data_IF_621614558681
#
_entry.id   IF_621614558681
#
_cell.length_a   1.000
_cell.length_b   1.000
_cell.length_c   1.000
_cell.angle_alpha   90.00
_cell.angle_beta   90.00
_cell.angle_gamma   90.00
#
_symmetry.space_group_name_H-M   'P 1'
#
loop_
_entity.id
_entity.type
_entity.pdbx_description
1 polymer ?
#
# COMPACT_ATOMS: atom_id res chain seq x y z
N UNK A 1 29.01 -47.63 24.43
CA UNK A 1 29.13 -46.98 22.70
C UNK A 1 27.60 -46.50 22.97
N UNK A 2 27.02 -45.76 22.96
CA UNK A 2 25.57 -45.06 22.59
C UNK A 2 25.82 -44.28 21.59
N UNK A 3 24.93 -45.02 20.48
CA UNK A 3 24.59 -44.24 19.53
C UNK A 3 24.02 -42.78 19.75
N UNK A 4 23.95 -41.80 19.39
CA UNK A 4 23.26 -40.54 19.33
C UNK A 4 22.42 -40.08 18.09
N UNK A 5 21.28 -40.36 18.48
CA UNK A 5 20.50 -40.35 17.48
C UNK A 5 20.35 -38.77 16.80
N UNK A 6 20.83 -38.86 15.10
CA UNK A 6 20.97 -37.41 15.11
C UNK A 6 19.52 -37.35 14.90
N UNK A 7 18.72 -35.90 15.41
CA UNK A 7 17.36 -35.31 15.19
C UNK A 7 17.93 -34.76 13.59
N UNK A 8 16.82 -35.08 12.70
CA UNK A 8 16.89 -34.32 11.13
C UNK A 8 16.31 -32.48 11.80
N UNK A 9 17.24 -31.49 11.73
CA UNK A 9 17.03 -30.46 11.76
C UNK A 9 15.49 -30.34 10.73
N UNK A 10 14.76 -29.66 11.22
CA UNK A 10 13.71 -29.09 10.13
C UNK A 10 12.61 -29.59 10.00
N UNK A 11 12.01 -30.39 10.42
CA UNK A 11 10.38 -30.54 10.82
C UNK A 11 9.84 -29.50 11.24
N UNK A 12 8.60 -28.74 10.86
CA UNK A 12 8.03 -27.89 11.15
C UNK A 12 7.24 -28.05 12.37
N UNK A 13 7.26 -27.37 13.24
CA UNK A 13 6.33 -27.74 14.78
C UNK A 13 5.09 -28.32 14.33
N UNK A 14 4.61 -29.24 14.78
CA UNK A 14 3.19 -30.04 14.60
C UNK A 14 2.01 -28.99 14.98
N UNK A 15 2.16 -28.21 15.84
CA UNK A 15 0.99 -27.15 15.73
C UNK A 15 1.17 -26.02 14.85
N UNK A 16 1.91 -25.50 14.33
CA UNK A 16 1.90 -24.98 13.32
C UNK A 16 1.40 -25.60 12.14
N UNK A 17 1.84 -26.63 11.84
CA UNK A 17 0.68 -26.99 10.70
C UNK A 17 -1.11 -27.58 10.72
N UNK A 18 -1.36 -27.90 12.36
CA UNK A 18 -2.92 -27.54 12.32
C UNK A 18 -3.84 -26.11 12.38
N UNK A 19 -2.74 -25.21 12.79
CA UNK A 19 -3.40 -24.23 12.43
C UNK A 19 -3.06 -23.55 10.88
N UNK A 20 -2.12 -23.91 10.29
CA UNK A 20 -2.39 -23.69 8.99
C UNK A 20 -2.99 -24.58 8.04
N UNK A 21 -3.84 -25.84 8.51
CA UNK A 21 -4.77 -26.52 8.21
C UNK A 21 -5.75 -26.18 7.35
N UNK A 22 -6.23 -25.25 7.25
CA UNK A 22 -7.56 -24.35 6.22
C UNK A 22 -6.68 -23.96 4.82
N UNK A 23 -5.28 -23.40 4.98
CA UNK A 23 -4.44 -22.99 4.10
C UNK A 23 -3.37 -23.36 3.11
N UNK A 24 -3.09 -24.99 4.06
CA UNK A 24 -2.27 -26.13 3.48
C UNK A 24 -2.91 -26.17 1.68
N UNK A 25 -4.13 -26.98 1.31
CA UNK A 25 -4.64 -27.14 -0.07
C UNK A 25 -4.13 -25.81 -1.10
N UNK A 26 -3.92 -24.58 -0.11
CA UNK A 26 -3.83 -23.42 -1.13
C UNK A 26 -2.07 -23.06 -1.08
N UNK A 27 -1.51 -23.21 -0.57
CA UNK A 27 -0.01 -23.04 -0.11
C UNK A 27 0.53 -24.23 -1.06
N UNK A 28 0.11 -25.25 -1.17
CA UNK A 28 0.13 -26.80 -2.30
C UNK A 28 0.08 -25.97 -3.48
N UNK A 29 -0.98 -25.22 -4.08
CA UNK A 29 -0.75 -25.02 -5.23
C UNK A 29 0.31 -24.70 -5.49
N UNK A 30 1.18 -25.10 -7.18
CA UNK A 30 2.14 -24.48 -7.81
C UNK A 30 1.98 -23.12 -8.35
N UNK A 31 0.49 -22.37 -8.52
CA UNK A 31 0.13 -21.74 -9.38
C UNK A 31 -0.41 -20.29 -8.66
N UNK A 32 -0.07 -20.50 -7.32
CA UNK A 32 -0.39 -19.32 -6.12
C UNK A 32 0.53 -18.75 -5.92
N UNK A 33 0.67 -17.48 -6.06
CA UNK A 33 1.95 -16.55 -5.62
C UNK A 33 2.08 -15.80 -4.34
N UNK A 34 0.68 -15.37 -4.12
CA UNK A 34 0.03 -14.49 -2.96
C UNK A 34 -1.18 -15.07 -2.38
N UNK A 35 -1.35 -14.76 -1.05
CA UNK A 35 -2.82 -15.21 -0.31
C UNK A 35 -3.05 -14.40 0.74
N UNK A 36 -4.24 -13.57 0.72
CA UNK A 36 -4.64 -12.39 1.68
C UNK A 36 -5.82 -13.08 2.54
N UNK A 37 -6.04 -12.97 3.88
CA UNK A 37 -7.31 -12.76 4.70
C UNK A 37 -7.32 -11.37 5.23
N UNK A 38 -8.28 -10.80 4.50
CA UNK A 38 -8.68 -9.37 5.10
C UNK A 38 -9.34 -9.07 6.00
N UNK A 39 -10.40 -10.24 6.40
CA UNK A 39 -11.10 -10.44 7.62
C UNK A 39 -11.13 -11.96 7.86
N UNK A 40 -12.06 -12.41 8.58
CA UNK A 40 -12.39 -14.16 9.23
C UNK A 40 -13.54 -14.33 8.02
N UNK A 41 -13.15 -15.34 7.44
CA UNK A 41 -14.40 -16.20 6.85
C UNK A 41 -13.99 -16.13 5.43
N UNK A 42 -12.99 -15.49 5.28
CA UNK A 42 -13.13 -15.07 3.48
C UNK A 42 -11.45 -15.57 2.95
N UNK A 43 -11.19 -15.85 1.81
CA UNK A 43 -9.77 -15.57 1.38
C UNK A 43 -9.22 -15.37 0.12
N UNK A 44 -8.40 -14.35 -0.21
CA UNK A 44 -8.18 -14.07 -1.44
C UNK A 44 -7.07 -14.82 -1.81
N UNK A 45 -6.62 -15.08 -3.15
CA UNK A 45 -6.03 -16.19 -3.83
C UNK A 45 -5.28 -15.11 -4.98
N UNK A 46 -4.21 -14.78 -5.12
CA UNK A 46 -3.39 -14.11 -6.51
C UNK A 46 -2.65 -15.51 -6.77
N UNK A 47 -3.12 -15.99 -8.36
CA UNK A 47 -2.09 -16.96 -9.12
C UNK A 47 -1.15 -15.78 -10.52
N UNK A 48 -0.51 -17.34 -10.86
CA UNK A 48 0.75 -16.76 -11.75
C UNK A 48 -0.19 -16.47 -13.14
N UNK A 49 0.09 -15.27 -13.01
CA UNK A 49 -0.65 -14.09 -14.33
C UNK A 49 -1.42 -12.96 -13.75
N UNK A 50 -1.48 -12.73 -12.18
CA UNK A 50 -1.87 -12.02 -11.93
C UNK A 50 -3.85 -12.14 -11.65
N UNK A 51 -4.14 -12.92 -11.58
CA UNK A 51 -5.68 -13.56 -12.01
C UNK A 51 -6.07 -13.62 -9.79
N UNK A 52 -7.11 -12.83 -9.89
CA UNK A 52 -7.65 -13.14 -8.54
C UNK A 52 -8.46 -14.10 -7.90
N UNK A 53 -8.61 -15.13 -7.57
CA UNK A 53 -9.48 -15.74 -6.66
C UNK A 53 -10.00 -15.16 -5.56
N UNK A 54 -11.29 -15.31 -4.98
CA UNK A 54 -12.47 -15.07 -3.46
C UNK A 54 -13.09 -16.23 -3.17
N UNK A 55 -12.66 -17.01 -2.23
CA UNK A 55 -13.40 -18.19 -1.92
C UNK A 55 -13.54 -17.75 -0.32
N UNK A 56 -15.20 -17.69 0.23
CA UNK A 56 -15.87 -18.07 1.44
C UNK A 56 -14.26 -19.09 1.97
N UNK A 57 -14.30 -19.16 3.53
CA UNK A 57 -12.94 -19.61 4.25
C UNK A 57 -14.10 -19.63 5.63
N UNK A 58 -14.73 -20.45 5.58
CA UNK A 58 -15.76 -20.22 7.43
C UNK A 58 -14.69 -21.05 8.23
N UNK A 59 -13.60 -21.84 8.06
CA UNK A 59 -12.82 -22.49 9.14
C UNK A 59 -11.75 -21.08 9.55
N UNK A 60 -11.51 -19.89 8.72
CA UNK A 60 -10.86 -19.17 8.86
C UNK A 60 -11.59 -17.89 10.51
N UNK A 61 -11.80 -18.94 11.31
CA UNK A 61 -12.53 -17.68 12.42
C UNK A 61 -11.52 -16.79 12.60
N UNK A 62 -11.93 -15.76 13.36
CA UNK A 62 -11.21 -15.05 14.39
C UNK A 62 -10.28 -15.55 15.56
N UNK A 63 -10.60 -16.49 16.24
CA UNK A 63 -9.85 -16.88 17.32
C UNK A 63 -9.04 -17.75 16.82
N UNK A 64 -8.86 -18.73 15.45
CA UNK A 64 -7.86 -19.80 14.55
C UNK A 64 -7.01 -18.40 14.10
N UNK A 65 -7.48 -17.31 13.58
CA UNK A 65 -6.02 -16.33 12.77
C UNK A 65 -5.27 -16.02 14.05
N UNK A 66 -5.77 -15.95 15.69
CA UNK A 66 -5.00 -15.26 16.66
C UNK A 66 -3.80 -16.62 16.56
N UNK A 67 -4.56 -17.81 16.92
CA UNK A 67 -3.95 -18.97 17.11
C UNK A 67 -2.96 -18.87 15.99
N UNK A 68 -3.25 -18.88 14.90
CA UNK A 68 -1.96 -18.81 13.97
C UNK A 68 -1.10 -17.75 13.73
N UNK A 69 -1.57 -17.00 13.87
CA UNK A 69 -0.37 -15.44 14.05
C UNK A 69 0.42 -15.64 15.49
N UNK A 70 0.18 -16.23 16.34
CA UNK A 70 0.90 -16.28 17.75
C UNK A 70 1.97 -17.52 17.19
N UNK A 71 1.66 -18.48 16.75
CA UNK A 71 2.28 -19.57 16.06
C UNK A 71 3.22 -19.31 15.47
N UNK A 72 3.24 -18.39 14.06
CA UNK A 72 3.71 -17.69 13.39
C UNK A 72 4.94 -16.96 14.00
N UNK A 73 4.33 -16.31 15.18
CA UNK A 73 5.01 -15.53 15.89
C UNK A 73 6.41 -15.94 16.63
N UNK A 74 5.85 -17.09 17.22
CA UNK A 74 6.76 -18.56 18.26
C UNK A 74 7.52 -18.54 17.31
N UNK A 75 7.33 -19.49 16.30
CA UNK A 75 8.51 -19.71 14.82
C UNK A 75 9.96 -18.81 14.50
N UNK A 76 9.06 -17.12 14.64
CA UNK A 76 9.99 -16.19 13.96
C UNK A 76 10.55 -15.74 15.88
N UNK A 77 10.82 -16.17 16.89
CA UNK A 77 10.85 -15.25 18.29
C UNK A 77 10.20 -14.06 17.94
N UNK A 78 9.44 -13.90 17.80
CA UNK A 78 8.64 -12.74 17.97
C UNK A 78 7.72 -12.34 18.72
N UNK A 79 6.64 -11.72 19.16
CA UNK A 79 5.42 -12.06 20.00
C UNK A 79 4.45 -11.07 18.90
N UNK A 80 3.02 -11.46 18.91
CA UNK A 80 2.01 -10.75 18.16
C UNK A 80 1.09 -10.34 19.44
N UNK A 81 0.55 -8.99 19.84
CA UNK A 81 -0.18 -9.12 20.68
C UNK A 81 -1.01 -7.59 20.28
N UNK A 82 -1.97 -7.08 20.97
CA UNK A 82 -2.93 -5.74 21.00
C UNK A 82 -1.58 -4.65 21.27
N UNK A 83 -0.74 -5.02 22.27
CA UNK A 83 0.08 -3.76 22.31
C UNK A 83 1.30 -3.55 20.96
N UNK A 84 1.27 -5.01 20.69
CA UNK A 84 2.51 -5.44 19.35
C UNK A 84 1.58 -6.22 18.06
N UNK A 85 0.91 -5.41 17.44
CA UNK A 85 0.07 -5.49 16.76
C UNK A 85 0.40 -5.92 15.19
N UNK A 86 1.79 -6.14 15.02
CA UNK A 86 2.60 -5.94 13.71
C UNK A 86 3.74 -6.78 13.86
N UNK A 87 3.05 -8.09 13.02
CA UNK A 87 3.98 -9.47 12.64
C UNK A 87 5.06 -9.48 11.23
N UNK A 88 6.19 -9.42 11.02
CA UNK A 88 6.41 -10.14 9.87
C UNK A 88 7.17 -10.92 9.87
N UNK A 89 7.03 -12.36 9.43
CA UNK A 89 7.79 -13.43 9.62
C UNK A 89 8.16 -14.28 8.52
N UNK A 90 8.81 -15.08 8.49
CA UNK A 90 9.14 -16.31 6.93
C UNK A 90 8.51 -17.94 7.75
N UNK A 91 7.66 -18.64 6.77
CA UNK A 91 7.16 -19.73 7.04
C UNK A 91 8.30 -20.81 6.54
N UNK A 92 8.41 -22.25 7.07
CA UNK A 92 9.26 -22.70 7.20
C UNK A 92 9.80 -23.28 5.70
N UNK A 93 8.78 -23.12 4.71
CA UNK A 93 8.43 -23.27 3.14
C UNK A 93 9.06 -22.13 2.44
N UNK A 94 9.69 -21.37 3.21
CA UNK A 94 9.96 -20.22 2.76
C UNK A 94 9.33 -18.69 2.37
N UNK A 95 7.73 -18.84 2.48
CA UNK A 95 6.81 -17.91 2.19
C UNK A 95 6.86 -16.88 3.44
N UNK A 96 6.93 -15.72 2.68
CA UNK A 96 7.27 -14.31 3.35
C UNK A 96 5.47 -13.94 4.03
N UNK A 97 5.22 -14.14 5.43
CA UNK A 97 4.05 -13.28 6.21
C UNK A 97 3.93 -12.30 6.83
N UNK A 98 3.07 -11.45 6.22
CA UNK A 98 2.80 -9.96 6.86
C UNK A 98 1.47 -10.52 7.84
N UNK A 99 1.37 -9.63 9.20
CA UNK A 99 -0.05 -9.94 9.84
C UNK A 99 0.04 -8.53 10.68
N UNK A 100 -1.51 -7.72 10.44
CA UNK A 100 -1.65 -6.67 11.18
C UNK A 100 -2.79 -6.89 11.78
N UNK A 101 -2.32 -6.68 12.81
CA UNK A 101 -3.73 -7.55 13.62
C UNK A 101 -4.20 -5.74 14.70
N UNK A 102 -5.26 -5.76 15.15
CA UNK A 102 -6.39 -4.64 15.76
C UNK A 102 -5.27 -4.77 17.38
N UNK A 103 -5.12 -3.12 17.31
CA UNK A 103 -5.86 -2.24 17.15
C UNK A 103 -5.71 -1.23 16.21
N UNK A 104 -4.45 -1.70 15.44
CA UNK A 104 -4.13 -1.09 13.99
C UNK A 104 -4.56 -1.52 13.07
N UNK A 105 -5.55 -1.96 12.96
CA UNK A 105 -6.42 -2.16 11.73
C UNK A 105 -8.14 -1.80 12.17
N UNK A 106 -8.94 -1.44 11.18
CA UNK A 106 -10.20 -0.68 11.65
C UNK A 106 -11.13 -2.13 11.99
N UNK A 107 -10.63 -3.16 12.72
CA UNK A 107 -11.52 -4.00 13.15
C UNK A 107 -10.57 -5.33 13.09
N UNK A 108 -10.31 -6.28 12.03
CA UNK A 108 -10.14 -8.04 11.49
C UNK A 108 -8.75 -7.59 11.46
N UNK A 109 -8.09 -8.95 11.77
CA UNK A 109 -7.02 -9.14 11.80
C UNK A 109 -6.84 -9.10 9.99
N UNK A 110 -5.63 -8.29 9.61
CA UNK A 110 -5.36 -8.78 8.25
C UNK A 110 -4.24 -9.71 8.01
N UNK A 111 -3.97 -10.45 6.92
CA UNK A 111 -2.96 -11.64 6.77
C UNK A 111 -2.48 -11.04 5.26
N UNK A 112 -1.64 -11.56 4.84
CA UNK A 112 -0.97 -11.22 3.93
C UNK A 112 0.46 -12.71 3.69
N UNK A 113 0.24 -13.65 2.94
CA UNK A 113 1.36 -14.48 3.26
C UNK A 113 1.97 -14.52 1.03
N UNK A 114 2.72 -14.19 0.97
CA UNK A 114 4.00 -14.62 -0.25
C UNK A 114 5.08 -15.98 -0.14
N UNK A 115 4.40 -16.38 -1.76
CA UNK A 115 5.07 -17.59 -1.56
C UNK A 115 6.18 -17.57 -2.36
N UNK A 116 7.11 -18.47 -1.70
CA UNK A 116 7.97 -18.20 -2.13
C UNK A 116 8.56 -19.12 -3.84
N UNK A 117 7.92 -18.69 -5.11
CA UNK A 117 8.19 -19.38 -6.40
C UNK A 117 9.13 -19.09 -7.14
N UNK A 118 9.84 -20.14 -6.93
CA UNK A 118 11.47 -19.86 -7.53
C UNK A 118 10.65 -20.84 -9.40
N UNK A 119 10.44 -19.86 -10.19
CA UNK A 119 10.76 -19.90 -11.83
C UNK A 119 11.94 -20.09 -12.03
N UNK A 120 12.53 -21.30 -12.58
CA UNK A 120 13.88 -21.40 -13.63
C UNK A 120 13.50 -20.75 -14.92
N UNK A 121 13.45 -19.63 -15.27
CA UNK A 121 13.48 -19.06 -16.29
C UNK A 121 14.20 -18.98 -16.96
N UNK A 122 14.64 -18.81 -18.13
CA UNK A 122 15.58 -18.19 -19.14
C UNK A 122 14.60 -16.82 -19.82
N UNK A 123 15.88 -15.83 -20.64
CA UNK A 123 15.18 -14.94 -21.38
C UNK A 123 14.68 -15.41 -22.48
N UNK A 124 14.27 -16.57 -22.91
CA UNK A 124 13.70 -17.19 -24.02
C UNK A 124 12.40 -17.81 -23.55
N UNK A 125 12.15 -18.17 -22.67
CA UNK A 125 10.99 -17.92 -21.94
C UNK A 125 10.01 -16.99 -21.96
N UNK A 126 10.59 -15.83 -21.43
CA UNK A 126 9.87 -14.31 -21.47
C UNK A 126 9.36 -14.02 -22.51
N UNK A 127 10.52 -14.18 -23.89
CA UNK A 127 10.20 -13.95 -24.91
C UNK A 127 8.64 -14.95 -25.61
N UNK A 128 8.79 -15.91 -25.39
CA UNK A 128 7.57 -16.60 -25.78
C UNK A 128 6.14 -16.50 -25.24
N UNK A 129 6.65 -16.10 -23.96
CA UNK A 129 5.20 -15.61 -22.64
C UNK A 129 4.91 -14.26 -23.34
N UNK A 130 5.74 -13.91 -24.30
CA UNK A 130 5.02 -12.04 -25.13
C UNK A 130 5.51 -11.33 -23.90
N UNK A 131 6.75 -11.66 -22.72
CA UNK A 131 6.72 -10.24 -21.68
C UNK A 131 7.13 -9.25 -22.20
N UNK A 132 7.98 -8.99 -23.74
CA UNK A 132 8.47 -7.96 -24.74
C UNK A 132 7.21 -7.33 -25.76
N UNK A 133 6.45 -7.82 -25.84
CA UNK A 133 5.50 -7.42 -26.19
C UNK A 133 4.50 -6.00 -26.32
N UNK A 134 4.95 -5.58 -25.12
CA UNK A 134 5.09 -4.37 -24.55
C UNK A 134 5.78 -3.24 -23.85
N UNK A 135 7.11 -3.85 -24.61
CA UNK A 135 8.18 -3.32 -24.26
C UNK A 135 8.44 -1.53 -25.60
N UNK A 136 8.03 -0.61 -24.00
CA UNK A 136 8.61 0.50 -24.76
C UNK A 136 9.96 1.09 -24.92
N UNK A 137 10.33 1.53 -26.23
CA UNK A 137 11.76 2.06 -26.80
C UNK A 137 11.76 3.70 -26.17
N UNK A 138 12.77 4.08 -26.13
CA UNK A 138 12.96 5.66 -25.40
C UNK A 138 12.03 6.74 -26.58
N UNK A 139 11.70 6.24 -27.80
CA UNK A 139 11.54 7.52 -28.42
C UNK A 139 9.38 7.39 -28.06
N UNK A 140 9.19 6.32 -27.11
CA UNK A 140 7.96 5.90 -26.97
C UNK A 140 7.26 6.37 -25.22
N UNK A 141 8.24 7.22 -24.57
CA UNK A 141 7.46 7.75 -23.55
C UNK A 141 6.40 8.27 -23.57
N UNK A 142 5.58 8.02 -22.90
CA UNK A 142 3.81 8.20 -22.19
C UNK A 142 4.25 9.73 -22.41
N UNK A 143 3.37 10.55 -23.44
CA UNK A 143 3.11 12.38 -23.05
C UNK A 143 2.76 12.59 -21.14
N UNK A 144 3.62 13.69 -21.15
CA UNK A 144 3.13 14.42 -19.62
C UNK A 144 1.56 14.44 -19.70
N UNK A 145 1.00 14.02 -18.42
CA UNK A 145 -0.39 14.48 -18.94
C UNK A 145 -0.74 15.46 -18.85
N UNK A 146 -1.43 15.72 -19.38
CA UNK A 146 -1.99 17.64 -20.26
C UNK A 146 -3.38 17.95 -19.25
N UNK A 147 -3.49 19.36 -18.34
CA UNK A 147 -4.61 19.38 -18.07
C UNK A 147 -5.87 20.07 -18.59
N UNK A 148 -6.58 19.80 -18.82
CA UNK A 148 -7.68 20.44 -19.58
C UNK A 148 -7.84 22.01 -19.22
N UNK A 149 -7.98 22.94 -20.16
CA UNK A 149 -8.16 24.46 -19.67
C UNK A 149 -9.41 24.68 -20.11
N UNK A 150 -10.76 23.24 -20.24
CA UNK A 150 -12.13 23.48 -20.39
C UNK A 150 -12.32 22.88 -18.87
N UNK A 151 -12.83 23.92 -17.53
CA UNK A 151 -13.42 23.31 -16.50
C UNK A 151 -14.83 22.20 -16.42
N UNK A 152 -15.36 22.25 -17.23
CA UNK A 152 -16.37 21.11 -17.10
C UNK A 152 -15.67 19.57 -18.12
N UNK A 153 -14.52 19.34 -18.05
CA UNK A 153 -13.43 18.20 -18.31
C UNK A 153 -12.99 17.86 -16.99
N UNK A 154 -12.88 18.50 -16.34
CA UNK A 154 -11.66 18.07 -15.10
C UNK A 154 -12.28 16.83 -14.61
N UNK A 155 -13.47 16.70 -14.52
CA UNK A 155 -14.08 15.72 -13.23
C UNK A 155 -13.43 13.86 -14.27
N UNK A 156 -13.78 14.22 -14.87
CA UNK A 156 -13.30 13.11 -16.60
C UNK A 156 -11.79 13.03 -16.34
N UNK A 157 -11.18 13.95 -16.87
CA UNK A 157 -9.33 14.00 -16.86
C UNK A 157 -9.13 13.36 -15.23
N UNK A 158 -9.80 13.69 -14.40
CA UNK A 158 -8.98 13.17 -12.54
C UNK A 158 -9.77 11.36 -12.91
N UNK A 159 -10.90 11.19 -13.29
CA UNK A 159 -11.29 9.84 -13.14
C UNK A 159 -10.32 9.07 -14.12
N UNK A 160 -9.97 9.73 -15.73
CA UNK A 160 -9.34 8.95 -16.78
C UNK A 160 -8.06 9.08 -15.38
N UNK A 161 -6.93 9.78 -15.25
CA UNK A 161 -5.96 9.76 -14.15
C UNK A 161 -5.84 8.79 -13.06
N UNK A 162 -7.34 8.68 -12.36
CA UNK A 162 -6.90 7.76 -11.46
C UNK A 162 -6.82 6.34 -11.95
N UNK A 163 -7.52 6.07 -13.11
CA UNK A 163 -7.72 4.36 -13.74
C UNK A 163 -6.42 3.92 -14.58
N UNK A 164 -5.69 5.23 -14.56
CA UNK A 164 -4.37 5.28 -15.52
C UNK A 164 -3.09 5.20 -14.69
N UNK A 165 -3.24 5.16 -13.40
CA UNK A 165 -2.72 4.69 -12.06
C UNK A 165 -1.38 6.22 -12.34
N UNK A 166 -2.56 6.90 -12.13
CA UNK A 166 -1.12 8.73 -12.11
C UNK A 166 -1.77 9.26 -10.30
N UNK A 167 0.00 9.01 -9.78
CA UNK A 167 0.01 9.48 -8.44
C UNK A 167 -0.25 10.59 -8.16
N UNK A 168 -1.58 11.07 -6.96
CA UNK A 168 -2.15 12.34 -7.22
C UNK A 168 -1.82 12.80 -5.61
N UNK A 169 -1.45 13.80 -5.56
CA UNK A 169 -1.90 14.68 -4.55
C UNK A 169 -2.35 15.92 -3.89
N UNK A 170 -3.41 15.60 -3.38
CA UNK A 170 -4.68 16.96 -2.82
C UNK A 170 -4.20 17.83 -1.63
N UNK A 171 -3.85 18.77 -2.26
CA UNK A 171 -3.27 19.96 -0.62
C UNK A 171 -4.45 20.87 -0.80
N UNK A 172 -4.34 21.41 0.51
CA UNK A 172 -5.35 22.27 0.56
C UNK A 172 -5.29 22.61 2.62
N UNK A 173 -5.88 24.20 2.92
CA UNK A 173 -6.01 24.10 4.12
C UNK A 173 -7.14 23.32 5.29
N UNK A 174 -7.27 23.56 6.18
CA UNK A 174 -8.16 23.34 7.07
C UNK A 174 -9.60 22.95 6.63
N UNK A 175 -10.34 21.75 7.09
CA UNK A 175 -11.93 22.13 6.51
C UNK A 175 -11.99 22.29 4.88
N UNK A 176 -11.30 22.40 3.95
CA UNK A 176 -11.30 22.45 2.88
C UNK A 176 -11.71 21.31 2.27
N UNK A 177 -11.97 19.95 2.23
CA UNK A 177 -12.60 19.03 2.09
C UNK A 177 -11.69 18.09 1.49
N UNK A 178 -10.43 17.66 1.98
CA UNK A 178 -9.44 16.94 1.39
C UNK A 178 -9.64 15.45 1.11
N UNK A 179 -10.01 14.88 2.49
CA UNK A 179 -10.70 13.75 3.00
C UNK A 179 -12.15 13.23 2.05
N UNK A 180 -12.93 14.27 1.56
CA UNK A 180 -14.12 13.88 0.93
C UNK A 180 -13.75 14.14 -0.41
N UNK A 181 -12.67 14.92 -0.95
CA UNK A 181 -12.04 14.85 -2.55
C UNK A 181 -11.62 13.27 -2.76
N UNK A 182 -10.50 13.17 -2.00
CA UNK A 182 -9.94 11.76 -2.10
C UNK A 182 -11.26 10.72 -1.75
N UNK A 183 -11.74 10.48 -1.14
CA UNK A 183 -13.03 9.64 -1.13
C UNK A 183 -13.76 9.65 -2.49
N UNK A 184 -13.81 10.68 -3.18
CA UNK A 184 -14.03 11.03 -4.33
C UNK A 184 -13.61 10.53 -5.20
N UNK A 185 -12.14 10.20 -5.83
CA UNK A 185 -11.23 10.26 -6.21
C UNK A 185 -10.91 8.49 -6.13
N UNK A 186 -11.43 8.08 -4.65
CA UNK A 186 -11.24 6.56 -4.86
C UNK A 186 -12.53 5.23 -5.10
N UNK A 187 -13.61 6.31 -5.18
CA UNK A 187 -14.53 5.72 -6.24
C UNK A 187 -14.18 5.07 -7.80
N UNK A 188 -13.07 5.75 -8.13
CA UNK A 188 -12.57 5.67 -9.65
C UNK A 188 -11.22 4.85 -9.59
N UNK A 189 -10.92 3.95 -9.07
CA UNK A 189 -10.42 3.18 -8.68
C UNK A 189 -10.92 1.63 -9.52
N UNK A 190 -10.46 1.12 -10.37
CA UNK A 190 -11.08 -0.02 -10.49
C UNK A 190 -11.08 -0.99 -9.51
N UNK A 191 -12.32 -1.79 -9.14
CA UNK A 191 -12.86 -2.50 -8.24
C UNK A 191 -12.23 -3.96 -8.25
N UNK A 192 -11.53 -4.06 -8.98
CA UNK A 192 -10.52 -5.52 -9.02
C UNK A 192 -9.00 -5.24 -8.31
N UNK A 193 -8.72 -4.00 -8.13
CA UNK A 193 -7.21 -3.54 -7.33
C UNK A 193 -7.23 -4.01 -5.99
N UNK A 194 -6.24 -4.59 -5.13
CA UNK A 194 -6.19 -4.65 -4.12
C UNK A 194 -5.62 -3.00 -3.26
N UNK A 195 -6.41 -2.85 -2.45
CA UNK A 195 -6.24 -1.32 -1.91
C UNK A 195 -5.92 -1.61 -0.29
N UNK A 196 -4.42 -0.64 0.17
CA UNK A 196 -4.49 -0.47 1.46
C UNK A 196 -4.61 0.88 1.96
N UNK A 197 -5.37 1.05 3.33
CA UNK A 197 -5.47 2.51 3.01
C UNK A 197 -4.80 2.50 4.70
N UNK A 198 -4.28 3.93 4.93
CA UNK A 198 -3.55 4.06 6.32
C UNK A 198 -3.58 5.23 7.02
N UNK A 199 -4.24 5.89 7.91
CA UNK A 199 -4.98 6.75 8.66
C UNK A 199 -4.55 6.94 10.15
N UNK A 200 -5.19 8.29 10.45
CA UNK A 200 -4.72 8.48 12.21
C UNK A 200 -6.28 7.87 12.49
N UNK A 201 -7.27 8.46 11.85
CA UNK A 201 -8.62 8.42 12.26
C UNK A 201 -9.39 7.58 10.77
N UNK A 202 -10.10 6.79 10.90
CA UNK A 202 -11.38 6.14 9.97
C UNK A 202 -11.70 7.13 9.29
N UNK A 203 -11.42 7.47 8.15
CA UNK A 203 -12.31 8.56 7.40
C UNK A 203 -12.98 8.75 6.18
N UNK A 204 -11.82 7.64 5.37
CA UNK A 204 -11.74 6.74 4.35
C UNK A 204 -12.85 6.18 3.53
N UNK A 205 -13.33 5.94 2.82
CA UNK A 205 -14.79 4.84 2.96
C UNK A 205 -13.88 3.35 2.05
N UNK A 206 -14.03 2.31 2.27
CA UNK A 206 -13.56 1.14 2.21
C UNK A 206 -14.33 1.02 1.04
N UNK A 207 -14.60 1.14 0.16
CA UNK A 207 -15.50 0.34 -1.24
C UNK A 207 -15.47 -0.33 -2.02
N UNK A 208 -13.84 -1.28 -1.69
CA UNK A 208 -13.01 -2.36 -3.02
C UNK A 208 -13.73 -3.68 -1.76
N UNK A 209 -13.91 -4.93 -2.50
CA UNK A 209 -13.78 -5.93 -1.72
C UNK A 209 -12.62 -6.58 -1.34
N UNK A 210 -11.54 -6.25 -1.79
CA UNK A 210 -10.08 -6.29 -1.57
C UNK A 210 -9.45 -5.18 -0.86
N UNK A 211 -9.99 -4.63 -0.03
CA UNK A 211 -8.88 -3.83 0.44
C UNK A 211 -9.03 -3.89 2.04
N UNK A 212 -8.16 -3.35 2.78
CA UNK A 212 -7.62 -3.34 3.92
C UNK A 212 -7.57 -1.86 4.72
N UNK A 213 -8.28 -1.16 6.22
CA UNK A 213 -8.13 -0.04 6.76
C UNK A 213 -6.90 -0.33 7.81
N UNK A 214 -5.92 0.61 7.95
CA UNK A 214 -4.92 0.31 8.58
C UNK A 214 -4.63 1.48 9.33
N UNK A 215 -5.17 1.65 10.61
CA UNK A 215 -5.28 2.57 11.76
C UNK A 215 -4.08 2.90 12.33
N UNK A 216 -2.85 4.35 12.63
CA UNK A 216 -1.94 4.56 13.31
C UNK A 216 -2.66 4.90 14.72
N UNK A 217 -1.80 4.09 15.53
CA UNK A 217 -2.23 3.83 17.02
C UNK A 217 -1.21 4.89 18.12
N UNK A 218 -1.78 6.04 18.14
CA UNK A 218 -1.33 7.18 18.84
C UNK A 218 -1.41 7.68 20.36
N UNK A 219 -0.69 7.82 20.97
CA UNK A 219 -1.34 8.03 22.32
C UNK A 219 -0.09 7.66 23.56
N UNK A 220 0.02 7.98 24.79
CA UNK A 220 0.90 7.26 25.86
C UNK A 220 -0.15 6.11 26.69
N UNK A 221 -1.19 6.75 26.66
CA UNK A 221 -2.44 5.44 27.34
C UNK A 221 -2.99 5.27 26.00
N UNK A 222 -2.25 4.71 24.72
CA UNK A 222 -3.07 4.04 23.69
C UNK A 222 -2.29 2.46 24.09
N UNK A 223 -2.89 1.54 23.74
CA UNK A 223 -3.16 -0.14 23.31
C UNK A 223 -1.97 -0.52 23.11
N UNK A 224 -1.51 0.39 21.36
CA UNK A 224 -0.15 -0.01 21.22
C UNK A 224 0.25 1.45 20.57
N UNK A 225 1.59 1.54 20.56
CA UNK A 225 2.41 2.51 19.69
C UNK A 225 2.69 2.06 18.23
N UNK A 226 1.88 2.14 16.68
CA UNK A 226 2.23 1.93 15.87
C UNK A 226 1.88 3.52 14.90
N UNK A 227 2.99 3.81 14.41
CA UNK A 227 3.01 5.30 13.29
C UNK A 227 2.21 4.80 11.89
N UNK A 228 2.05 5.95 11.37
CA UNK A 228 1.88 5.56 9.64
C UNK A 228 2.76 5.09 9.52
N UNK A 229 4.19 5.40 9.41
CA UNK A 229 5.57 4.86 9.07
C UNK A 229 5.68 3.60 8.86
N UNK A 230 5.44 2.62 10.65
CA UNK A 230 5.26 1.38 10.68
C UNK A 230 4.31 0.74 9.54
N UNK A 231 2.77 1.21 9.68
CA UNK A 231 1.78 1.09 8.78
C UNK A 231 2.34 0.99 7.28
N UNK A 232 3.00 2.02 6.94
CA UNK A 232 3.26 1.90 5.35
C UNK A 232 4.52 1.00 4.99
N UNK A 233 5.52 0.49 6.07
CA UNK A 233 6.59 -0.44 5.88
C UNK A 233 5.58 -1.68 5.65
N UNK A 234 4.39 -2.04 6.85
CA UNK A 234 3.88 -3.41 6.93
C UNK A 234 3.61 -3.54 5.53
N UNK A 235 2.69 -2.50 4.97
CA UNK A 235 1.82 -2.67 3.43
C UNK A 235 2.29 -2.51 2.69
N UNK A 236 3.52 -2.43 2.12
CA UNK A 236 5.08 -3.15 1.54
C UNK A 236 4.92 -4.65 1.15
N UNK A 237 4.95 -5.28 2.30
CA UNK A 237 4.59 -6.34 2.35
C UNK A 237 3.52 -7.18 2.18
N UNK A 238 2.07 -6.70 1.98
CA UNK A 238 0.79 -6.98 1.88
C UNK A 238 0.25 -6.94 0.24
N UNK A 239 1.37 -6.52 -0.65
CA UNK A 239 0.89 -6.73 -2.10
C UNK A 239 -0.46 -5.77 -2.81
N UNK A 240 -0.76 -4.62 -2.02
CA UNK A 240 -1.31 -3.72 -2.66
C UNK A 240 -1.28 -3.24 -4.00
N UNK A 241 -2.10 -3.18 -4.91
CA UNK A 241 -1.90 -2.51 -6.16
C UNK A 241 -1.94 -1.29 -6.20
N UNK A 242 -2.23 -0.40 -4.77
CA UNK A 242 -2.37 1.20 -4.67
C UNK A 242 -2.34 1.24 -3.35
N UNK A 243 -1.59 1.83 -2.30
CA UNK A 243 -1.78 2.26 -1.03
C UNK A 243 -2.33 3.82 -1.16
N UNK A 244 -3.31 4.03 -0.44
CA UNK A 244 -3.81 5.07 -0.11
C UNK A 244 -3.39 5.49 1.54
N UNK A 245 -2.88 6.99 2.03
CA UNK A 245 -2.44 7.33 2.98
C UNK A 245 -3.56 8.64 3.27
N UNK A 246 -3.91 8.45 4.50
CA UNK A 246 -5.17 9.67 4.62
C UNK A 246 -4.32 11.13 4.26
N UNK A 247 -3.37 11.42 5.33
CA UNK A 247 -2.62 12.68 5.32
C UNK A 247 -1.11 12.35 5.34
N UNK A 248 -0.14 13.09 4.88
CA UNK A 248 1.07 13.23 4.88
C UNK A 248 1.25 13.87 6.20
N UNK A 249 1.85 13.52 7.19
CA UNK A 249 1.97 14.75 8.01
C UNK A 249 3.75 14.71 8.91
N UNK A 250 4.22 13.60 8.61
CA UNK A 250 5.76 13.34 9.17
C UNK A 250 6.48 12.31 8.45
N UNK A 251 7.27 11.17 9.29
CA UNK A 251 8.19 10.64 8.56
C UNK A 251 7.75 9.68 7.27
N UNK A 252 6.75 9.56 7.34
CA UNK A 252 6.11 8.28 6.74
C UNK A 252 6.42 8.78 4.95
N UNK A 253 6.04 10.45 5.28
CA UNK A 253 6.47 11.16 3.31
C UNK A 253 7.46 10.49 2.60
N UNK A 254 8.70 10.39 2.95
CA UNK A 254 9.59 9.73 2.60
C UNK A 254 9.15 8.41 1.63
N UNK A 255 9.27 7.66 2.91
CA UNK A 255 8.90 6.03 2.73
C UNK A 255 7.53 5.94 1.63
N UNK A 256 6.33 6.81 1.91
CA UNK A 256 5.67 7.09 1.02
C UNK A 256 6.01 7.24 -0.39
N UNK A 257 6.42 8.35 -1.07
CA UNK A 257 7.01 8.52 -2.23
C UNK A 257 7.65 7.47 -2.54
N UNK A 258 8.94 7.07 -1.83
CA UNK A 258 9.50 5.64 -2.13
C UNK A 258 8.45 4.34 -2.72
N UNK A 259 7.62 4.36 -2.07
CA UNK A 259 6.91 3.22 -2.09
C UNK A 259 6.05 3.15 -3.45
N UNK A 260 5.19 4.54 -3.60
CA UNK A 260 5.34 4.70 -4.68
C UNK A 260 5.78 4.98 -6.07
N UNK A 261 6.81 5.06 -6.17
CA UNK A 261 8.46 4.77 -7.45
C UNK A 261 8.59 3.93 -7.30
N UNK A 262 8.37 3.00 -6.65
CA UNK A 262 8.96 1.41 -6.64
C UNK A 262 8.27 -0.11 -6.69
N UNK A 263 7.08 0.21 -7.74
CA UNK A 263 5.76 -0.54 -7.39
C UNK A 263 4.37 -0.27 -6.77
N UNK A 264 3.84 0.37 -6.74
CA UNK A 264 2.69 1.13 -6.36
C UNK A 264 2.14 1.83 -7.26
N UNK A 265 2.34 2.35 -8.34
CA UNK A 265 1.56 3.56 -8.93
C UNK A 265 0.34 3.50 -9.18
N UNK A 266 -0.64 5.01 -8.72
CA UNK A 266 -1.91 4.99 -8.34
C UNK A 266 -2.41 5.75 -7.20
N UNK A 267 -0.98 5.71 -6.45
CA UNK A 267 -1.07 6.18 -5.30
C UNK A 267 -1.54 7.30 -4.67
N UNK A 268 -2.53 7.75 -3.84
CA UNK A 268 -3.60 8.69 -3.53
C UNK A 268 -2.95 9.11 -2.49
N UNK A 269 -2.70 10.59 -1.63
CA UNK A 269 -2.83 11.00 -0.71
C UNK A 269 -3.50 12.55 -0.01
N UNK A 270 -2.79 13.09 0.98
CA UNK A 270 -3.68 14.34 1.24
C UNK A 270 -2.33 14.91 1.85
N UNK A 271 -2.66 16.83 1.53
CA UNK A 271 -1.39 16.97 2.64
C UNK A 271 -1.56 18.40 2.98
N UNK A 272 -1.34 19.04 4.15
CA UNK A 272 -1.81 20.21 4.54
C UNK A 272 -0.76 21.41 3.77
N UNK A 273 -1.34 22.51 2.93
CA UNK A 273 -0.97 23.33 2.44
C UNK A 273 -1.60 24.08 1.64
N UNK A 274 -1.41 25.45 1.37
CA UNK A 274 -1.94 26.09 0.72
C UNK A 274 -1.79 26.86 -1.05
N UNK A 275 -0.73 26.27 -1.14
CA UNK A 275 -1.00 25.94 -2.69
C UNK A 275 0.20 24.33 -3.31
N UNK A 276 0.15 24.12 -4.64
CA UNK A 276 0.79 23.12 -5.05
C UNK A 276 2.21 23.36 -4.86
N UNK A 277 2.57 24.70 -4.70
CA UNK A 277 4.05 24.41 -4.79
C UNK A 277 4.50 24.61 -3.06
N UNK A 278 3.03 25.42 -2.18
CA UNK A 278 3.64 25.44 -1.17
C UNK A 278 3.53 23.07 -0.31
N UNK A 279 2.69 22.74 -1.21
CA UNK A 279 2.70 21.31 -0.82
C UNK A 279 4.37 20.29 -1.16
N UNK A 280 4.62 20.74 -2.49
CA UNK A 280 6.24 20.25 -2.36
C UNK A 280 7.11 20.79 -1.57
N UNK A 281 6.89 22.58 -0.77
CA UNK A 281 7.77 22.87 0.28
C UNK A 281 7.55 22.03 1.64
N UNK A 282 6.19 21.61 1.77
CA UNK A 282 6.06 21.11 2.67
C UNK A 282 6.45 20.26 2.87
N UNK A 283 6.54 18.81 2.08
CA UNK A 283 6.70 17.62 1.84
C UNK A 283 8.25 17.60 2.07
N UNK A 284 9.00 18.63 1.31
CA UNK A 284 10.57 18.55 1.38
C UNK A 284 10.84 18.74 2.60
N UNK A 285 9.98 19.53 3.33
CA UNK A 285 10.47 20.25 5.27
C UNK A 285 10.01 18.39 5.57
N UNK A 286 9.13 18.13 5.54
CA UNK A 286 8.67 16.61 6.36
C UNK A 286 9.76 15.57 5.96
N UNK A 287 10.09 15.42 4.67
CA UNK A 287 11.41 14.77 4.69
C UNK A 287 12.60 14.71 4.99
N UNK A 288 12.92 16.25 5.30
CA UNK A 288 13.99 16.86 6.30
C UNK A 288 14.11 16.56 7.37
N UNK A 289 13.00 16.44 7.64
CA UNK A 289 12.86 16.68 9.21
C UNK A 289 12.82 14.58 9.31
N UNK A 290 12.48 13.98 9.30
CA UNK A 290 12.77 12.96 9.00
C UNK A 290 14.20 12.01 9.33
N UNK A 291 15.14 13.20 9.12
CA UNK A 291 16.34 13.14 9.31
C UNK A 291 17.26 12.31 7.85
N UNK A 292 17.04 12.01 6.71
CA UNK A 292 17.23 12.26 5.45
C UNK A 292 18.33 12.97 5.50
N UNK A 293 19.42 12.04 4.63
CA UNK A 293 20.34 13.02 4.59
C UNK A 293 20.61 13.40 2.51
N UNK A 294 19.52 14.45 2.20
CA UNK A 294 18.96 14.76 1.49
C UNK A 294 19.29 16.37 1.46
N UNK A 295 19.34 16.92 0.49
CA UNK A 295 19.53 18.38 0.20
C UNK A 295 17.99 18.55 -0.14
N UNK A 296 17.48 19.76 -0.15
CA UNK A 296 16.15 20.25 -0.44
C UNK A 296 16.07 20.19 -1.75
N UNK A 297 16.77 20.49 -2.78
CA UNK A 297 16.47 20.25 -4.25
C UNK A 297 16.44 19.25 -5.18
N UNK A 298 17.35 18.06 -4.38
CA UNK A 298 16.62 16.69 -4.49
C UNK A 298 15.43 16.00 -4.24
N UNK A 299 15.09 16.78 -2.66
CA UNK A 299 14.00 16.27 -2.60
C UNK A 299 12.84 16.71 -3.46
N UNK A 300 12.60 18.10 -4.02
CA UNK A 300 12.18 18.93 -4.58
C UNK A 300 11.98 18.18 -5.68
N UNK A 301 13.22 17.78 -6.45
CA UNK A 301 13.50 17.06 -7.61
C UNK A 301 12.57 15.84 -7.90
N UNK A 302 12.43 14.90 -6.89
CA UNK A 302 11.92 13.57 -6.43
C UNK A 302 10.67 13.71 -6.55
N UNK A 303 10.22 14.32 -5.29
CA UNK A 303 8.77 15.23 -5.37
C UNK A 303 7.62 15.06 -6.98
N UNK A 304 8.99 15.95 -7.61
CA UNK A 304 8.01 16.35 -9.04
C UNK A 304 8.34 15.69 -10.00
N UNK A 305 8.94 14.03 -9.42
CA UNK A 305 9.01 13.35 -10.64
C UNK A 305 8.59 11.91 -10.16
N UNK A 306 7.53 11.55 -8.91
CA UNK A 306 6.87 10.67 -8.27
C UNK A 306 5.20 11.30 -8.68
N UNK A 307 5.14 12.43 -8.03
CA UNK A 307 4.00 12.92 -8.41
C UNK A 307 3.06 13.77 -9.53
N UNK A 308 2.27 12.59 -10.07
CA UNK A 308 2.27 12.92 -11.65
C UNK A 308 1.16 14.37 -11.58
N UNK A 309 0.20 14.30 -10.10
CA UNK A 309 -0.73 15.23 -10.27
C UNK A 309 -1.01 16.10 -9.38
N UNK A 310 -0.99 17.37 -9.05
CA UNK A 310 -1.21 18.23 -7.71
C UNK A 310 -2.46 18.79 -7.65
N UNK A 311 -3.51 18.47 -6.76
CA UNK A 311 -5.07 19.08 -6.90
C UNK A 311 -4.84 19.96 -5.46
N UNK A 312 -4.83 21.02 -5.81
CA UNK A 312 -5.36 22.28 -4.88
C UNK A 312 -6.84 22.46 -4.38
N UNK A 313 -7.29 22.30 -3.30
CA UNK A 313 -8.48 22.70 -2.81
C UNK A 313 -8.68 23.62 -1.88
N UNK A 314 -9.72 24.61 -2.11
CA UNK A 314 -9.80 26.02 -1.06
C UNK A 314 -11.25 26.01 -1.18
N UNK A 315 -11.00 27.14 -0.05
CA UNK A 315 -12.46 27.51 0.44
C UNK A 315 -12.65 29.23 0.18
N UNK A 316 -13.81 29.18 -0.97
CA UNK A 316 -14.42 30.61 -1.34
C UNK A 316 -15.07 31.00 -1.19
N UNK A 317 -15.54 31.89 -0.25
CA UNK A 317 -17.26 32.40 -0.55
C UNK A 317 -17.78 31.33 0.60
N UNK A 318 -17.27 30.68 1.31
CA UNK A 318 -17.87 29.21 2.18
C UNK A 318 -17.93 27.94 1.47
N UNK A 319 -17.80 28.04 -0.30
CA UNK A 319 -17.70 27.39 -1.00
C UNK A 319 -16.49 26.77 -0.77
N UNK A 320 -16.67 25.21 -0.62
CA UNK A 320 -15.43 24.66 -1.51
C UNK A 320 -14.75 23.98 -2.61
N UNK A 321 -14.26 24.12 -3.23
CA UNK A 321 -13.54 24.40 -4.84
C UNK A 321 -12.28 23.81 -5.10
N UNK A 322 -12.24 23.12 -6.43
CA UNK A 322 -10.98 22.94 -6.36
C UNK A 322 -10.28 23.84 -7.59
N UNK A 323 -9.11 24.56 -6.51
CA UNK A 323 -8.99 25.81 -7.20
C UNK A 323 -7.77 25.98 -8.56
N UNK A 324 -6.99 25.02 -8.18
CA UNK A 324 -5.87 24.35 -9.31
C UNK A 324 -5.74 23.10 -9.61
N UNK A 325 -5.44 22.53 -10.59
CA UNK A 325 -5.26 21.22 -10.55
C UNK A 325 -3.90 21.39 -11.77
N UNK A 326 -2.59 20.91 -11.30
CA UNK A 326 -1.30 21.16 -12.01
C UNK A 326 -0.16 20.05 -12.42
N UNK A 327 0.21 19.76 -13.49
CA UNK A 327 1.32 18.68 -13.62
C UNK A 327 2.65 19.54 -13.04
N UNK A 328 3.58 18.66 -12.78
CA UNK A 328 5.24 18.73 -12.32
C UNK A 328 5.73 19.88 -13.59
N UNK A 329 5.07 19.34 -14.62
CA UNK A 329 5.72 20.11 -16.26
C UNK A 329 5.61 21.79 -16.09
N UNK A 330 3.80 22.12 -15.61
CA UNK A 330 3.37 23.04 -15.10
C UNK A 330 4.66 23.93 -14.46
N UNK A 331 4.57 23.01 -13.31
CA UNK A 331 4.73 24.17 -11.82
C UNK A 331 6.78 24.16 -11.89
N UNK A 332 7.66 23.17 -12.98
CA UNK A 332 8.70 23.41 -13.16
C UNK A 332 8.69 25.10 -14.46
N UNK A 333 7.58 25.56 -15.06
CA UNK A 333 7.39 26.32 -15.54
C UNK A 333 7.10 27.48 -15.18
N UNK A 334 6.66 27.42 -14.09
CA UNK A 334 6.23 28.75 -13.34
C UNK A 334 7.16 29.05 -11.84
N UNK A 335 7.94 27.75 -11.62
CA UNK A 335 9.29 28.18 -10.73
C UNK A 335 10.34 28.81 -11.69
N UNK A 336 10.56 28.45 -12.94
CA UNK A 336 11.79 29.37 -13.66
C UNK A 336 11.59 30.90 -14.15
N UNK A 337 10.70 31.51 -12.83
CA UNK A 337 10.39 32.73 -12.83
C UNK A 337 10.94 33.96 -11.78
#
# INVERSE_FOLDING_TARGET
MSGAANDPAGAPPRYLDAYLGPLLPVLARGDVTDIYINRPGELWIETLGGALEHHPAPDLTEAGLWRLARQIAALAHQGISREHPLLAATLPDGSRVQVVAPPATRGDMAIAIRKHVVADLRLSDYAAGGAFAGTRLAADAPAAAVVPSDPATLDSFLAKAVRARRNILVSGGTSTGKTTFLNALLKEIPPHERLLLIEDTPELQLTHANAVGLVAVRGELGEARVTQEALLQASLRMRPDRIILGELRGAEAYTFLRAVNTGHPGSLTTLHADSPEGAIEQLALLILQSGAQLRREDIVHYVLSVIDIFVQLDRIDGRRVVSRIVTPAQLRRDGAR
#
